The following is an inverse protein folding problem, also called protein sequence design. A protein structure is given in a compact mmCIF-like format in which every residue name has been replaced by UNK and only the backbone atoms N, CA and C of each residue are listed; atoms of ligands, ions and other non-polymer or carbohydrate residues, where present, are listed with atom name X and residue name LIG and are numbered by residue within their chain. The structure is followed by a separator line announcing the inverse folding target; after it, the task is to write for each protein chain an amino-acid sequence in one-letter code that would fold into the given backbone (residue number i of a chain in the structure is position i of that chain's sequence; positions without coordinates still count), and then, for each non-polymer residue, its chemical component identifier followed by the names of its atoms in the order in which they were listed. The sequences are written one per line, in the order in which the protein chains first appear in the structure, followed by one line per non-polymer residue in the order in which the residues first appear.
data_IF_353673114205
#
_entry.id   IF_353673114205
#
_cell.length_a   1.000
_cell.length_b   1.000
_cell.length_c   1.000
_cell.angle_alpha   90.00
_cell.angle_beta   90.00
_cell.angle_gamma   90.00
#
_symmetry.space_group_name_H-M   'P 1'
#
loop_
_entity.id
_entity.type
_entity.pdbx_description
1 polymer ?
#
# COMPACT_ATOMS: atom_id res chain seq x y z
N UNK A 1 -0.57 -100.97 4.56
CA UNK A 1 -0.66 -99.65 5.59
C UNK A 1 0.09 -98.32 4.58
N UNK A 2 -0.89 -97.64 4.71
CA UNK A 2 -1.14 -96.44 3.52
C UNK A 2 -0.26 -95.30 4.15
N UNK A 3 0.65 -94.46 2.83
CA UNK A 3 1.36 -93.16 3.39
C UNK A 3 0.68 -92.92 1.73
N UNK A 4 0.15 -91.32 1.63
CA UNK A 4 -0.41 -90.30 0.92
C UNK A 4 0.43 -89.34 0.45
N UNK A 5 0.90 -88.53 -0.24
CA UNK A 5 0.38 -87.10 -0.48
C UNK A 5 1.14 -85.94 -0.11
N UNK A 6 1.80 -85.19 -0.28
CA UNK A 6 1.34 -83.86 -0.97
C UNK A 6 2.53 -83.26 -2.28
N UNK A 7 2.04 -83.02 -3.37
CA UNK A 7 2.23 -82.06 -3.98
C UNK A 7 2.40 -80.15 -3.77
N UNK A 8 3.48 -79.78 -3.35
CA UNK A 8 2.72 -78.26 -3.09
C UNK A 8 3.41 -77.09 -4.70
N UNK A 9 2.14 -76.71 -5.26
CA UNK A 9 2.44 -76.22 -6.66
C UNK A 9 2.37 -74.24 -6.15
N UNK A 10 3.31 -73.63 -6.50
CA UNK A 10 3.12 -72.47 -6.37
C UNK A 10 2.30 -71.60 -7.49
N UNK A 11 1.49 -71.06 -7.58
CA UNK A 11 1.05 -69.99 -8.60
C UNK A 11 1.48 -68.86 -8.42
N UNK A 12 2.13 -68.18 -9.09
CA UNK A 12 2.52 -66.58 -9.38
C UNK A 12 1.96 -66.23 -9.89
N UNK A 13 1.35 -64.79 -9.19
CA UNK A 13 0.48 -64.02 -10.13
C UNK A 13 1.03 -62.99 -10.38
N UNK A 14 1.29 -62.00 -11.36
CA UNK A 14 1.82 -61.40 -11.76
C UNK A 14 0.89 -59.69 -11.30
N UNK A 15 0.78 -59.28 -10.59
CA UNK A 15 0.71 -57.88 -10.18
C UNK A 15 0.88 -56.66 -11.24
N UNK A 16 -0.07 -56.83 -11.97
CA UNK A 16 0.03 -55.98 -13.12
C UNK A 16 -0.13 -54.79 -12.34
N UNK A 17 1.67 -53.51 -12.19
CA UNK A 17 1.78 -52.37 -11.26
C UNK A 17 1.22 -51.64 -12.86
N UNK A 18 -0.63 -50.95 -12.42
CA UNK A 18 -0.41 -49.70 -13.11
C UNK A 18 0.68 -49.02 -13.43
N UNK A 19 1.29 -48.42 -14.26
CA UNK A 19 2.20 -47.10 -14.23
C UNK A 19 1.26 -46.59 -14.64
N UNK A 20 0.85 -45.29 -13.57
CA UNK A 20 -0.46 -44.43 -13.01
C UNK A 20 1.36 -43.60 -13.57
N UNK A 21 1.60 -43.10 -14.99
CA UNK A 21 2.18 -42.22 -15.23
C UNK A 21 1.83 -40.46 -14.77
N UNK A 22 1.96 -39.74 -14.40
CA UNK A 22 1.03 -38.63 -14.33
C UNK A 22 1.17 -38.08 -15.58
N UNK A 23 -0.04 -37.31 -16.10
CA UNK A 23 -0.58 -36.16 -16.70
C UNK A 23 0.87 -35.93 -17.16
N UNK A 24 1.53 -35.80 -18.49
CA UNK A 24 2.36 -34.98 -18.99
C UNK A 24 2.33 -33.72 -18.97
N UNK A 25 3.28 -32.83 -18.02
CA UNK A 25 2.97 -31.16 -17.81
C UNK A 25 3.36 -30.35 -19.16
N UNK A 26 2.50 -29.83 -19.87
CA UNK A 26 2.30 -28.80 -20.41
C UNK A 26 2.82 -27.50 -20.04
N UNK A 27 3.65 -26.33 -20.98
CA UNK A 27 3.99 -25.38 -21.19
C UNK A 27 3.36 -24.11 -22.02
N UNK A 28 2.81 -23.03 -21.21
CA UNK A 28 1.90 -21.89 -22.28
C UNK A 28 2.57 -20.63 -21.49
N UNK A 29 2.66 -19.74 -22.55
CA UNK A 29 2.73 -18.64 -22.47
C UNK A 29 1.55 -17.71 -22.71
N UNK A 30 1.33 -17.29 -21.48
CA UNK A 30 -0.36 -16.53 -21.59
C UNK A 30 0.02 -14.73 -21.60
N UNK A 31 -0.46 -13.89 -22.55
CA UNK A 31 -0.05 -12.80 -22.48
C UNK A 31 -1.12 -12.33 -21.74
N UNK A 32 -1.13 -11.04 -20.78
CA UNK A 32 -1.95 -10.28 -20.05
C UNK A 32 -1.85 -9.17 -20.54
N UNK A 33 -3.29 -8.57 -20.68
CA UNK A 33 -3.55 -7.06 -21.67
C UNK A 33 -3.52 -5.93 -20.63
N UNK A 34 -3.80 -6.13 -19.38
CA UNK A 34 -4.39 -5.34 -18.23
C UNK A 34 -3.44 -5.79 -16.31
N UNK A 35 -3.90 -6.67 -16.25
CA UNK A 35 -3.40 -6.88 -15.21
C UNK A 35 -1.98 -7.08 -14.86
N UNK A 36 -1.39 -6.81 -13.85
CA UNK A 36 0.05 -6.91 -13.70
C UNK A 36 0.63 -8.82 -13.29
N UNK A 37 1.59 -9.01 -13.99
CA UNK A 37 1.87 -10.55 -14.17
C UNK A 37 2.38 -10.81 -12.66
N UNK A 38 3.00 -10.19 -12.25
CA UNK A 38 3.35 -10.83 -10.47
C UNK A 38 2.17 -10.68 -9.51
N UNK A 39 1.45 -9.81 -9.75
CA UNK A 39 -0.01 -9.73 -9.52
C UNK A 39 -1.03 -11.56 -9.35
N UNK A 40 -0.91 -11.27 -10.75
CA UNK A 40 -2.18 -12.64 -11.56
C UNK A 40 -1.16 -14.37 -10.85
N UNK A 41 0.45 -14.29 -10.88
CA UNK A 41 1.22 -15.43 -10.69
C UNK A 41 1.29 -15.82 -9.13
N UNK A 42 0.97 -14.42 -7.95
CA UNK A 42 0.64 -14.82 -7.19
C UNK A 42 -0.23 -15.16 -6.11
N UNK A 43 -1.69 -15.09 -7.23
CA UNK A 43 -2.71 -15.34 -7.05
C UNK A 43 -2.83 -16.95 -8.05
N UNK A 44 -2.55 -17.12 -8.84
CA UNK A 44 -2.35 -18.95 -9.48
C UNK A 44 -1.10 -19.64 -8.42
N UNK A 45 -0.44 -19.10 -7.37
CA UNK A 45 -0.21 -20.35 -6.87
C UNK A 45 -1.37 -21.64 -5.69
N UNK A 46 -2.56 -20.64 -5.83
CA UNK A 46 -3.77 -21.92 -5.95
C UNK A 46 -4.16 -23.17 -6.28
N UNK A 47 -2.91 -23.17 -7.62
CA UNK A 47 -3.11 -24.10 -8.70
C UNK A 47 -2.32 -24.86 -8.10
N UNK A 48 -0.94 -24.55 -7.36
CA UNK A 48 0.21 -25.64 -7.31
C UNK A 48 0.99 -25.49 -8.32
N UNK A 49 0.61 -24.91 -9.25
CA UNK A 49 1.54 -24.79 -10.81
C UNK A 49 2.89 -23.50 -10.81
N UNK A 50 3.65 -24.20 -11.77
CA UNK A 50 5.03 -23.68 -12.02
C UNK A 50 4.80 -22.39 -12.81
N UNK A 51 4.89 -21.01 -12.25
CA UNK A 51 4.47 -19.51 -12.79
C UNK A 51 5.66 -18.81 -12.97
N UNK A 52 6.03 -18.90 -14.17
CA UNK A 52 7.07 -17.47 -14.65
C UNK A 52 6.11 -16.35 -14.79
N UNK A 53 6.34 -15.61 -14.21
CA UNK A 53 5.97 -14.12 -14.39
C UNK A 53 6.84 -13.22 -15.08
N UNK A 54 6.72 -12.34 -16.42
CA UNK A 54 7.79 -11.29 -16.83
C UNK A 54 6.56 -9.93 -16.74
N UNK A 55 7.34 -8.90 -16.11
CA UNK A 55 6.63 -7.90 -16.17
C UNK A 55 6.67 -6.74 -17.62
N UNK A 56 7.98 -7.30 -18.51
CA UNK A 56 8.41 -6.55 -19.39
C UNK A 56 7.71 -7.07 -20.28
N UNK A 57 7.41 -8.33 -20.75
CA UNK A 57 7.00 -9.01 -21.47
C UNK A 57 4.90 -8.72 -21.72
N UNK A 58 4.75 -8.31 -20.78
CA UNK A 58 3.14 -8.76 -19.91
C UNK A 58 2.75 -9.89 -19.91
N UNK A 59 3.69 -10.86 -19.73
CA UNK A 59 3.24 -12.31 -19.86
C UNK A 59 3.69 -13.35 -18.57
N UNK A 60 2.73 -14.21 -18.85
CA UNK A 60 3.00 -15.62 -17.58
C UNK A 60 3.20 -16.82 -18.91
N UNK A 61 4.64 -17.41 -18.36
CA UNK A 61 4.75 -18.44 -18.61
C UNK A 61 4.01 -19.50 -17.57
N UNK A 62 3.34 -21.01 -17.80
CA UNK A 62 2.64 -21.47 -17.06
C UNK A 62 3.29 -23.06 -17.14
N UNK A 63 3.70 -23.58 -16.27
CA UNK A 63 3.81 -25.13 -16.21
C UNK A 63 2.56 -25.75 -15.63
N UNK A 64 1.73 -26.53 -16.13
CA UNK A 64 0.75 -27.67 -15.49
C UNK A 64 0.37 -28.89 -16.12
N UNK A 65 -0.70 -29.38 -15.66
CA UNK A 65 -1.10 -30.46 -16.24
C UNK A 65 -1.98 -30.24 -17.42
N UNK A 66 -2.07 -31.02 -18.42
CA UNK A 66 -3.62 -30.08 -19.38
C UNK A 66 -5.26 -29.35 -18.58
N UNK A 67 -5.68 -30.26 -17.42
CA UNK A 67 -7.37 -29.89 -16.71
C UNK A 67 -6.73 -28.62 -15.75
N UNK A 68 -5.23 -28.48 -15.24
CA UNK A 68 -4.86 -27.30 -14.53
C UNK A 68 -4.69 -26.81 -15.50
N UNK A 69 -4.21 -26.49 -16.72
CA UNK A 69 -3.75 -25.02 -17.16
C UNK A 69 -5.21 -24.61 -17.57
N UNK A 70 -6.20 -25.40 -18.68
CA UNK A 70 -7.26 -25.02 -18.47
C UNK A 70 -8.05 -24.10 -17.18
N UNK A 71 -7.89 -24.88 -16.43
CA UNK A 71 -8.46 -24.08 -14.76
C UNK A 71 -7.75 -22.34 -14.66
N UNK A 72 -6.38 -22.34 -15.27
CA UNK A 72 -5.11 -21.49 -15.19
C UNK A 72 -5.79 -20.45 -16.30
N UNK A 73 -6.01 -20.81 -17.17
CA UNK A 73 -6.59 -19.90 -18.55
C UNK A 73 -7.93 -19.05 -17.74
N UNK A 74 -8.79 -20.08 -17.64
CA UNK A 74 -10.17 -19.63 -17.27
C UNK A 74 -10.26 -18.27 -16.30
N UNK A 75 -8.95 -18.49 -15.11
CA UNK A 75 -8.61 -17.66 -14.00
C UNK A 75 -8.31 -16.46 -14.43
N UNK A 76 -7.11 -16.95 -15.43
CA UNK A 76 -6.35 -15.66 -15.87
C UNK A 76 -7.15 -14.63 -16.70
N UNK A 77 -8.15 -15.17 -17.53
CA UNK A 77 -9.26 -14.47 -18.16
C UNK A 77 -10.15 -13.77 -17.31
N UNK A 78 -10.62 -13.82 -16.04
CA UNK A 78 -11.58 -13.54 -15.20
C UNK A 78 -10.48 -12.48 -14.48
N UNK A 79 -9.23 -12.51 -14.46
CA UNK A 79 -7.97 -11.52 -13.44
C UNK A 79 -7.48 -10.13 -14.58
N UNK A 80 -7.21 -10.42 -15.77
CA UNK A 80 -6.87 -9.94 -16.92
C UNK A 80 -8.42 -8.83 -17.30
N UNK A 81 -8.88 -8.08 -16.75
CA UNK A 81 -9.66 -7.34 -17.15
C UNK A 81 -9.58 -5.71 -17.07
N UNK A 82 -10.02 -4.65 -18.04
CA UNK A 82 -9.61 -2.97 -17.87
C UNK A 82 -9.19 -2.83 -16.24
N UNK A 83 -10.54 -3.36 -15.32
CA UNK A 83 -10.03 -2.56 -13.88
C UNK A 83 -8.73 -3.18 -13.21
N UNK A 84 -8.03 -4.22 -13.98
CA UNK A 84 -7.07 -4.42 -13.29
C UNK A 84 -5.51 -3.74 -13.88
N UNK A 85 -5.62 -2.66 -14.38
CA UNK A 85 -4.52 -2.13 -15.41
C UNK A 85 -4.28 -1.41 -14.09
N UNK A 86 -2.83 -1.44 -13.41
CA UNK A 86 -2.04 -0.27 -12.85
C UNK A 86 -2.37 0.97 -12.41
N UNK A 87 -3.18 1.52 -12.40
CA UNK A 87 -3.11 3.02 -12.21
C UNK A 87 -1.97 3.60 -10.88
N UNK A 88 -1.58 4.84 -11.33
CA UNK A 88 -0.66 5.52 -10.43
C UNK A 88 -1.76 6.53 -9.53
N UNK A 89 -1.08 6.92 -8.50
CA UNK A 89 -2.05 8.01 -7.93
C UNK A 89 -0.90 8.29 -7.14
N UNK A 90 -1.17 10.38 -7.37
CA UNK A 90 -0.30 11.29 -6.85
C UNK A 90 -1.41 11.65 -5.54
N UNK A 91 -0.57 11.47 -4.32
CA UNK A 91 -0.54 11.93 -3.15
C UNK A 91 0.10 13.24 -3.08
N UNK A 92 -0.56 14.32 -2.17
CA UNK A 92 0.07 15.72 -1.91
C UNK A 92 -0.42 15.72 -0.25
N UNK A 93 0.60 15.65 0.58
CA UNK A 93 0.75 15.81 1.57
C UNK A 93 1.03 17.00 2.56
N UNK A 94 -0.05 18.03 2.90
CA UNK A 94 0.08 18.76 3.34
C UNK A 94 0.32 19.15 5.33
N UNK A 95 1.61 19.65 5.65
CA UNK A 95 1.06 19.50 7.00
C UNK A 95 1.11 20.89 7.93
N UNK A 96 0.20 21.12 8.71
CA UNK A 96 -0.15 22.22 8.84
C UNK A 96 -0.73 22.69 10.44
N UNK A 97 0.40 23.60 10.78
CA UNK A 97 0.35 23.74 12.36
C UNK A 97 -0.78 24.34 12.80
N UNK A 98 -1.09 23.93 13.74
CA UNK A 98 -2.49 25.22 14.82
C UNK A 98 -1.34 25.97 15.70
N UNK A 99 -1.47 26.68 15.99
CA UNK A 99 -1.12 27.77 17.25
C UNK A 99 -1.59 28.67 18.00
N UNK A 100 -1.61 29.00 19.12
CA UNK A 100 -2.22 29.72 20.00
C UNK A 100 -1.34 30.96 20.36
N UNK A 101 -0.07 30.33 20.06
CA UNK A 101 1.11 31.65 20.10
C UNK A 101 1.64 32.38 18.76
N UNK A 102 2.27 33.36 19.58
CA UNK A 102 2.95 34.09 18.01
C UNK A 102 4.28 33.08 17.63
N UNK A 103 4.35 32.63 16.17
CA UNK A 103 5.23 31.61 15.69
C UNK A 103 5.83 32.43 14.55
N UNK A 104 6.95 31.11 13.78
CA UNK A 104 7.45 31.84 12.59
C UNK A 104 5.75 32.07 11.44
N UNK A 105 6.48 33.79 10.91
CA UNK A 105 5.76 33.92 10.16
C UNK A 105 5.39 32.48 8.82
N UNK A 106 4.15 32.81 8.45
CA UNK A 106 3.05 31.73 8.33
C UNK A 106 3.55 31.90 6.26
N UNK A 107 4.70 30.77 6.04
CA UNK A 107 4.07 31.12 4.65
C UNK A 107 2.99 30.67 4.34
N UNK A 108 2.80 31.51 3.06
CA UNK A 108 1.50 31.57 2.41
C UNK A 108 0.47 30.10 2.18
N UNK A 109 -0.59 30.31 3.12
CA UNK A 109 -1.18 28.96 2.92
C UNK A 109 -1.69 29.36 1.32
N UNK A 110 -1.32 28.03 0.91
CA UNK A 110 -1.89 27.31 -0.68
C UNK A 110 -3.57 28.03 -0.87
N UNK A 111 -3.81 28.62 -1.32
CA UNK A 111 -5.37 28.98 -1.52
C UNK A 111 -6.02 27.78 -1.89
N UNK A 112 -5.68 27.04 -2.27
CA UNK A 112 -6.50 25.32 -2.26
C UNK A 112 -7.20 24.85 -0.61
N UNK A 113 -6.11 25.34 0.45
CA UNK A 113 -6.68 24.72 1.52
C UNK A 113 -6.84 26.11 2.35
N UNK A 114 -7.45 26.77 1.98
CA UNK A 114 -8.36 27.63 2.88
C UNK A 114 -9.26 27.28 2.98
N UNK A 115 -10.78 26.30 2.27
CA UNK A 115 -11.67 25.66 3.09
C UNK A 115 -11.32 24.66 4.21
N UNK A 116 -10.56 23.96 3.77
CA UNK A 116 -9.60 23.19 5.03
C UNK A 116 -9.64 24.10 6.25
N UNK A 117 -8.74 24.76 6.31
CA UNK A 117 -8.44 25.58 7.27
C UNK A 117 -9.58 26.58 8.02
N UNK A 118 -10.26 26.75 7.04
CA UNK A 118 -11.71 27.28 7.73
C UNK A 118 -12.68 26.19 8.84
N UNK A 119 -12.53 24.55 8.09
CA UNK A 119 -13.05 23.83 8.96
C UNK A 119 -12.05 23.69 10.15
N UNK A 120 -10.88 23.56 9.82
CA UNK A 120 -9.62 23.42 11.06
C UNK A 120 -9.74 24.60 12.46
N UNK A 121 -10.50 26.02 11.72
CA UNK A 121 -10.26 27.00 12.86
C UNK A 121 -11.99 26.62 13.38
N UNK A 122 -12.54 26.20 12.50
CA UNK A 122 -14.41 25.54 13.21
C UNK A 122 -14.18 24.76 14.52
N UNK A 123 -13.21 24.07 13.98
CA UNK A 123 -13.18 22.54 15.13
C UNK A 123 -12.28 22.49 16.26
N UNK A 124 -11.32 23.09 15.92
CA UNK A 124 -10.21 23.20 17.16
C UNK A 124 -9.88 24.78 17.54
N UNK A 125 -9.81 24.96 18.54
CA UNK A 125 -9.81 26.27 19.47
C UNK A 125 -8.27 27.44 19.21
N UNK A 126 -7.56 26.75 17.68
CA UNK A 126 -5.98 27.44 17.63
C UNK A 126 -6.33 28.68 17.21
N UNK A 127 -5.78 29.53 17.41
CA UNK A 127 -5.46 30.98 17.29
C UNK A 127 -5.28 31.29 15.91
N UNK A 128 -3.70 30.50 14.93
CA UNK A 128 -3.15 30.52 14.21
C UNK A 128 -3.25 29.51 13.31
N UNK A 129 -3.63 29.33 12.00
CA UNK A 129 -2.88 28.06 10.97
C UNK A 129 -2.07 28.43 10.00
N UNK A 130 -0.58 27.69 9.65
CA UNK A 130 -0.22 27.47 8.98
C UNK A 130 0.65 26.75 8.42
N UNK A 131 1.08 26.97 7.39
CA UNK A 131 1.60 25.51 6.35
C UNK A 131 2.86 25.32 7.05
N UNK A 132 3.12 24.09 7.51
CA UNK A 132 4.50 23.50 7.69
C UNK A 132 5.44 22.63 6.74
N UNK A 133 4.92 22.28 5.47
CA UNK A 133 6.08 21.57 4.80
C UNK A 133 4.25 21.14 3.74
N UNK A 134 4.94 20.95 2.82
CA UNK A 134 4.45 19.85 1.51
C UNK A 134 4.77 19.10 1.03
N UNK A 135 4.69 17.50 1.32
CA UNK A 135 5.06 16.41 0.41
C UNK A 135 4.19 16.10 -0.78
N UNK A 136 5.27 15.18 -1.84
CA UNK A 136 4.29 14.61 -2.65
C UNK A 136 4.78 13.27 -2.97
N UNK A 137 3.43 12.61 -3.27
CA UNK A 137 3.89 11.07 -3.36
C UNK A 137 3.39 10.63 -4.45
N UNK A 138 4.35 9.77 -5.61
CA UNK A 138 3.39 8.89 -6.61
C UNK A 138 3.67 7.58 -5.70
N UNK A 139 2.69 7.00 -5.91
CA UNK A 139 2.40 5.89 -5.62
C UNK A 139 2.04 4.83 -6.80
N UNK A 140 1.98 3.28 -6.57
CA UNK A 140 1.30 2.51 -7.61
C UNK A 140 0.13 1.51 -6.72
N UNK A 141 -0.93 1.57 -7.65
CA UNK A 141 -1.68 0.75 -7.05
C UNK A 141 -1.00 -0.82 -6.85
N UNK A 142 -1.81 -1.24 -4.96
CA UNK A 142 -1.43 -2.47 -4.61
C UNK A 142 0.63 -2.41 -4.20
N UNK A 143 0.90 -1.27 -4.33
CA UNK A 143 2.28 -0.80 -3.86
C UNK A 143 2.81 -0.13 -2.79
N UNK A 144 3.82 -0.29 -1.98
CA UNK A 144 4.16 0.20 -0.92
C UNK A 144 4.84 1.69 -1.59
N UNK A 145 4.33 2.51 -0.60
CA UNK A 145 4.95 4.19 -1.24
C UNK A 145 5.60 4.99 0.01
N UNK A 146 6.31 5.69 0.12
CA UNK A 146 7.43 6.54 0.92
C UNK A 146 7.84 7.73 0.74
N UNK A 147 7.87 8.62 1.34
CA UNK A 147 8.84 9.72 1.30
C UNK A 147 8.91 10.48 2.51
N UNK A 148 10.00 10.82 2.56
CA UNK A 148 10.49 11.84 4.13
C UNK A 148 10.79 13.62 3.89
N UNK A 149 10.87 14.59 4.17
CA UNK A 149 11.10 16.17 4.06
C UNK A 149 11.47 16.27 5.42
N UNK A 150 12.23 16.91 5.62
CA UNK A 150 13.06 17.56 6.77
C UNK A 150 12.93 19.64 6.51
N UNK A 151 11.89 19.80 5.07
CA UNK A 151 11.64 20.66 4.94
C UNK A 151 10.96 22.22 5.90
N UNK A 152 10.13 21.47 7.07
CA UNK A 152 9.39 22.36 7.80
C UNK A 152 9.84 22.95 9.22
N UNK A 153 10.03 24.13 9.49
CA UNK A 153 10.42 24.33 10.44
C UNK A 153 9.43 24.95 11.58
N UNK A 154 9.71 24.74 12.88
CA UNK A 154 9.02 25.22 13.73
C UNK A 154 9.73 26.13 15.18
N UNK A 155 9.34 27.27 15.58
CA UNK A 155 9.92 28.08 16.37
C UNK A 155 9.45 27.63 17.80
N UNK A 156 10.51 27.49 18.94
CA UNK A 156 10.28 27.13 20.33
C UNK A 156 11.01 28.32 20.99
N UNK A 157 10.47 29.63 21.68
CA UNK A 157 10.99 30.31 22.18
C UNK A 157 11.79 31.30 21.35
N UNK A 158 12.89 31.22 21.04
CA UNK A 158 14.02 31.95 20.00
C UNK A 158 14.86 31.38 19.35
N UNK A 159 14.53 30.00 19.39
CA UNK A 159 15.06 28.86 18.36
C UNK A 159 14.33 28.28 17.33
N UNK A 160 14.55 28.32 15.91
CA UNK A 160 13.72 27.60 14.64
C UNK A 160 15.32 26.41 14.40
N UNK A 161 14.09 25.02 14.75
CA UNK A 161 15.04 24.14 14.38
C UNK A 161 13.28 23.67 13.16
N UNK A 162 14.28 22.32 12.50
CA UNK A 162 13.57 21.50 11.35
C UNK A 162 12.78 20.39 12.44
N UNK A 163 11.70 20.06 11.44
CA UNK A 163 11.15 18.77 11.57
C UNK A 163 10.93 18.12 10.26
N UNK A 164 11.59 16.73 11.12
CA UNK A 164 11.44 15.29 10.06
C UNK A 164 10.39 14.91 10.02
N UNK A 165 9.97 14.73 8.99
CA UNK A 165 8.44 14.09 8.69
C UNK A 165 8.46 12.63 7.70
N UNK A 166 8.29 11.77 8.23
CA UNK A 166 8.08 10.54 7.42
C UNK A 166 6.49 10.04 7.18
N UNK A 167 6.40 9.82 5.75
CA UNK A 167 5.58 9.59 5.36
C UNK A 167 5.35 8.19 4.37
N UNK A 168 4.07 7.34 4.72
CA UNK A 168 4.28 6.16 4.18
C UNK A 168 2.65 5.42 3.99
N UNK A 169 2.61 4.63 2.74
CA UNK A 169 1.50 3.85 2.61
C UNK A 169 1.75 2.34 2.48
N UNK A 170 0.88 1.04 3.09
CA UNK A 170 1.59 0.13 2.83
C UNK A 170 1.07 -0.50 1.22
N UNK A 171 -0.75 0.18 0.92
CA UNK A 171 -1.19 -0.30 -0.49
C UNK A 171 -1.88 0.98 -0.44
N UNK A 172 -2.14 1.35 -2.32
CA UNK A 172 -3.42 1.99 -2.32
C UNK A 172 -4.14 1.19 -3.49
N UNK A 173 -5.44 1.59 -3.85
CA UNK A 173 -6.24 0.90 -4.55
C UNK A 173 -7.34 2.32 -5.06
N UNK A 174 -8.00 1.79 -5.89
CA UNK A 174 -9.59 2.48 -6.50
C UNK A 174 -10.60 1.83 -6.39
N UNK A 175 -11.39 2.68 -5.58
CA UNK A 175 -12.80 1.93 -5.07
C UNK A 175 -13.51 1.38 -6.55
N UNK A 176 -14.56 0.30 -6.31
CA UNK A 176 -15.19 -0.28 -7.57
C UNK A 176 -16.20 0.53 -7.83
N UNK A 177 -15.77 1.93 -7.63
CA UNK A 177 -16.76 3.18 -8.11
C UNK A 177 -16.09 4.11 -9.15
N UNK A 178 -15.00 3.71 -9.03
CA UNK A 178 -14.02 4.47 -9.97
C UNK A 178 -12.81 6.34 -9.12
N UNK A 179 -13.45 6.27 -8.02
CA UNK A 179 -13.60 7.46 -7.70
C UNK A 179 -13.30 7.50 -6.58
N UNK A 180 -13.14 6.47 -5.63
CA UNK A 180 -13.05 6.42 -4.28
C UNK A 180 -11.42 6.00 -4.36
N UNK A 181 -10.44 6.29 -3.31
CA UNK A 181 -9.20 5.87 -3.72
C UNK A 181 -8.85 5.46 -2.08
N UNK A 182 -8.59 4.31 -1.70
CA UNK A 182 -8.82 3.57 -0.57
C UNK A 182 -6.67 3.29 -0.17
N UNK A 183 -6.31 4.15 0.70
CA UNK A 183 -5.07 3.93 1.47
C UNK A 183 -5.04 2.95 2.87
N UNK A 184 -4.59 2.28 2.47
CA UNK A 184 -4.35 1.22 3.70
C UNK A 184 -2.97 1.38 4.02
N UNK A 185 -3.11 1.36 5.85
CA UNK A 185 -1.96 1.78 7.04
C UNK A 185 -1.40 2.74 6.25
N UNK A 186 -1.80 3.92 5.91
CA UNK A 186 -1.37 5.54 6.40
C UNK A 186 -0.63 5.49 7.45
N UNK A 187 0.50 5.50 7.36
CA UNK A 187 1.73 5.98 8.14
C UNK A 187 2.47 7.44 8.26
N UNK A 188 2.14 8.17 8.83
CA UNK A 188 3.10 9.95 9.50
C UNK A 188 3.62 9.45 10.50
N UNK A 189 4.67 9.91 10.36
CA UNK A 189 5.58 10.11 11.83
C UNK A 189 6.17 11.40 11.61
N UNK A 190 6.22 12.21 12.67
CA UNK A 190 7.05 13.32 12.43
C UNK A 190 7.93 13.92 13.97
N UNK A 191 9.00 13.95 13.78
CA UNK A 191 10.25 13.98 14.84
C UNK A 191 10.17 15.56 15.16
N UNK A 192 9.99 15.99 15.87
CA UNK A 192 9.72 17.59 16.49
C UNK A 192 10.31 17.86 17.87
N UNK A 193 11.25 18.27 17.61
CA UNK A 193 12.47 19.02 18.82
C UNK A 193 11.47 19.73 19.76
N UNK A 194 11.05 19.66 21.14
CA UNK A 194 10.97 20.35 22.07
C UNK A 194 11.81 20.41 23.24
N UNK A 195 11.66 22.30 22.95
CA UNK A 195 12.30 22.64 24.50
C UNK A 195 12.33 21.88 25.66
N UNK A 196 12.85 21.39 25.95
CA UNK A 196 12.81 21.05 28.12
C UNK A 196 13.45 21.87 29.12
N UNK A 197 14.08 22.42 28.30
CA UNK A 197 14.90 23.11 29.59
C UNK A 197 16.01 24.46 28.57
N UNK A 198 15.60 26.05 28.77
CA UNK A 198 16.24 26.61 28.22
C UNK A 198 17.51 26.24 27.03
N UNK A 199 17.34 26.31 26.30
CA UNK A 199 18.48 25.32 25.19
C UNK A 199 18.84 24.45 24.74
N UNK A 200 18.07 23.50 26.02
CA UNK A 200 17.99 21.75 25.90
C UNK A 200 16.74 21.39 25.06
N UNK A 201 16.77 20.79 23.98
CA UNK A 201 15.96 20.26 23.22
C UNK A 201 16.03 18.63 22.96
N UNK A 202 14.48 18.14 23.47
CA UNK A 202 14.48 16.74 23.24
C UNK A 202 13.57 16.68 21.58
N UNK A 203 13.97 15.24 21.50
CA UNK A 203 13.18 15.18 20.04
C UNK A 203 11.51 13.95 20.87
N UNK A 204 10.43 14.63 20.64
CA UNK A 204 9.24 14.24 20.59
C UNK A 204 8.61 13.53 19.16
N UNK A 205 8.62 12.38 19.56
CA UNK A 205 8.06 11.44 18.12
C UNK A 205 6.49 11.48 18.38
N UNK A 206 6.09 12.23 17.08
CA UNK A 206 4.26 12.33 16.66
C UNK A 206 4.14 10.97 15.49
N UNK A 207 2.79 10.30 16.14
CA UNK A 207 2.62 9.43 14.75
C UNK A 207 1.48 9.03 14.73
N UNK A 208 0.94 8.98 13.31
CA UNK A 208 -0.84 8.83 12.99
C UNK A 208 -0.41 7.12 12.49
N UNK A 209 -1.53 6.53 12.41
CA UNK A 209 -1.46 5.26 11.85
C UNK A 209 -2.91 5.01 11.61
N UNK A 210 -3.17 5.31 10.17
CA UNK A 210 -5.10 4.80 9.51
C UNK A 210 -5.40 4.43 9.04
N UNK A 211 -6.22 4.04 8.22
CA UNK A 211 -6.85 3.55 7.03
C UNK A 211 -7.61 4.87 6.69
N UNK A 212 -7.51 4.60 5.42
CA UNK A 212 -8.52 5.95 4.68
C UNK A 212 -9.36 5.66 3.41
N UNK A 213 -10.26 6.49 3.12
CA UNK A 213 -10.73 6.44 1.93
C UNK A 213 -11.42 7.80 1.27
N UNK A 214 -10.56 8.75 0.15
CA UNK A 214 -11.12 9.60 -0.52
C UNK A 214 -11.39 9.80 -1.57
N UNK A 215 -12.51 10.08 -2.05
CA UNK A 215 -12.59 10.96 -3.16
C UNK A 215 -11.69 11.46 -3.83
N UNK A 216 -11.33 11.33 -5.37
CA UNK A 216 -10.48 11.74 -5.77
C UNK A 216 -10.63 13.21 -6.10
N UNK A 217 -9.69 14.22 -6.05
CA UNK A 217 -9.28 15.11 -5.72
C UNK A 217 -9.82 16.19 -4.43
N UNK A 218 -10.38 15.47 -3.54
CA UNK A 218 -10.54 15.38 -2.37
C UNK A 218 -9.93 16.11 -1.37
N UNK A 219 -9.78 17.30 -0.72
CA UNK A 219 -8.71 17.76 -0.03
C UNK A 219 -9.46 16.87 1.92
N UNK A 220 -8.70 16.42 2.52
CA UNK A 220 -9.54 15.84 3.68
C UNK A 220 -7.92 15.71 4.67
N UNK A 221 -8.56 16.32 5.87
CA UNK A 221 -8.11 16.06 7.20
C UNK A 221 -8.05 14.80 7.83
N UNK A 222 -6.49 14.27 7.63
CA UNK A 222 -6.60 12.57 8.34
C UNK A 222 -6.51 12.48 9.51
N UNK A 223 -5.83 13.66 10.49
CA UNK A 223 -5.97 13.57 11.75
C UNK A 223 -5.34 14.48 12.21
N UNK A 224 -5.20 14.46 14.36
CA UNK A 224 -4.69 15.56 14.71
C UNK A 224 -2.88 14.58 15.45
N UNK A 225 -2.28 15.55 15.71
CA UNK A 225 -0.93 15.00 16.26
C UNK A 225 -0.49 15.86 16.99
N UNK A 226 -0.56 15.68 18.66
CA UNK A 226 -0.42 16.81 20.07
C UNK A 226 1.24 16.96 19.73
N UNK A 227 1.45 18.85 19.85
CA UNK A 227 2.63 18.78 19.71
C UNK A 227 2.92 19.30 22.02
N UNK A 228 1.96 19.88 22.16
CA UNK A 228 2.01 20.62 23.20
C UNK A 228 0.30 21.02 23.85
N UNK A 229 0.16 21.93 24.79
CA UNK A 229 -1.18 22.34 24.46
C UNK A 229 -1.56 23.55 23.55
N UNK A 230 -1.13 24.33 23.10
CA UNK A 230 -0.78 25.58 22.58
C UNK A 230 -0.49 25.08 21.00
N UNK A 231 -0.33 24.44 20.79
CA UNK A 231 0.31 23.63 19.45
C UNK A 231 -0.12 22.06 18.80
N UNK A 232 -0.65 22.11 17.82
CA UNK A 232 -1.10 20.37 17.41
C UNK A 232 -0.44 20.84 15.56
N UNK A 233 -0.07 19.90 15.03
CA UNK A 233 -0.20 19.67 14.14
C UNK A 233 -0.89 18.21 13.48
N UNK A 234 -1.49 18.75 12.21
CA UNK A 234 -2.29 18.29 11.57
C UNK A 234 -2.07 17.81 10.02
N UNK A 235 -2.40 16.30 9.45
CA UNK A 235 -2.23 15.97 8.31
C UNK A 235 -3.45 16.47 7.40
N UNK A 236 -3.09 17.02 6.54
CA UNK A 236 -4.25 17.25 5.46
C UNK A 236 -3.44 16.67 4.33
N UNK A 237 -4.24 15.62 3.62
CA UNK A 237 -4.10 14.83 1.99
C UNK A 237 -5.12 15.03 1.21
N UNK A 238 -4.35 15.32 -0.14
CA UNK A 238 -5.36 15.58 -1.32
C UNK A 238 -4.48 13.64 -2.19
N UNK A 239 -5.61 13.53 -2.81
CA UNK A 239 -4.75 12.23 -3.67
C UNK A 239 -5.80 12.35 -5.03
N UNK A 240 -5.36 12.16 -6.06
CA UNK A 240 -5.37 11.92 -7.46
C UNK A 240 -4.77 10.78 -8.50
N UNK A 241 -5.64 10.23 -9.74
CA UNK A 241 -5.75 9.61 -10.17
C UNK A 241 -4.69 9.69 -11.23
N UNK A 242 -3.61 9.21 -11.99
CA UNK A 242 -2.79 9.65 -12.79
C UNK A 242 -2.67 8.04 -13.64
N UNK A 243 -2.69 8.71 -14.70
CA UNK A 243 -2.49 7.39 -15.90
C UNK A 243 -1.11 7.32 -16.27
#
# INVERSE_FOLDING_TARGET
MKRKLLTLLMLALPLAAQNLNPPAAIQKLIPLKYADPRTVSEMLRVFEVQVIANTELHALAVKATPQTMQAVEEAVARLDTPSAAPKNIDLTIHLVVGSDGEGIPAAALPKDLEGVVAQLKSAFPFKSYRLLDVMTLRARSGQRAGTESSGGFMQFGTVIKPVVTNFQINSSSIGADGTTIRLDQVRASSKIPVEVQPGNFNIQDLSLNTDLDIKEGQKVVVGRMGINREQALFLVLTARVVQ
#
